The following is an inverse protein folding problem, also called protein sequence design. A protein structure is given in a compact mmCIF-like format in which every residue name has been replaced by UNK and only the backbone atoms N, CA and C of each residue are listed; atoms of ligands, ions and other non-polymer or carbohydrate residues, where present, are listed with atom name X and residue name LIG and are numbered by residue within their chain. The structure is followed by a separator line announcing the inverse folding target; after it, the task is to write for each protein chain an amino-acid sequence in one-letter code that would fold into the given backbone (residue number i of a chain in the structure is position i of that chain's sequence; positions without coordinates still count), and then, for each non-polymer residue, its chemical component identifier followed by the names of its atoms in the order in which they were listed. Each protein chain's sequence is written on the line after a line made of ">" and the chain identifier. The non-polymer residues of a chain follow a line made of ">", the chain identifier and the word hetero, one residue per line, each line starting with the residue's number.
data_IF_734276300299
#
_entry.id   IF_734276300299
#
_cell.length_a   1.000
_cell.length_b   1.000
_cell.length_c   1.000
_cell.angle_alpha   90.00
_cell.angle_beta   90.00
_cell.angle_gamma   90.00
#
_symmetry.space_group_name_H-M   'P 1'
#
loop_
_entity.id
_entity.type
_entity.pdbx_description
1 polymer ?
#
# COMPACT_ATOMS: atom_id res chain seq x y z
N UNK A 1 14.48 -10.80 7.17
CA UNK A 1 13.29 -10.14 8.17
C UNK A 1 13.28 -10.59 9.96
N UNK A 2 12.62 -11.76 9.53
CA UNK A 2 12.40 -12.69 11.11
C UNK A 2 13.31 -12.37 11.95
N UNK A 3 14.63 -12.97 11.92
CA UNK A 3 15.64 -12.62 12.42
C UNK A 3 16.38 -11.92 13.08
N UNK A 4 16.21 -10.71 12.37
CA UNK A 4 16.02 -9.02 12.78
C UNK A 4 14.81 -8.98 13.72
N UNK A 5 13.75 -9.30 13.49
CA UNK A 5 12.40 -8.74 14.38
C UNK A 5 11.83 -7.86 13.33
N UNK A 6 11.98 -7.85 12.03
CA UNK A 6 11.79 -6.71 11.09
C UNK A 6 10.18 -6.53 10.98
N UNK A 7 9.36 -7.65 10.76
CA UNK A 7 8.72 -8.34 9.98
C UNK A 7 7.93 -9.72 10.46
N UNK A 8 6.77 -9.93 10.15
CA UNK A 8 6.52 -11.25 9.88
C UNK A 8 5.05 -11.71 9.04
N UNK A 9 4.44 -12.33 8.88
CA UNK A 9 3.33 -12.39 7.89
C UNK A 9 2.21 -13.60 8.82
N UNK A 10 1.71 -12.97 10.00
CA UNK A 10 0.57 -13.98 11.14
C UNK A 10 -0.42 -14.98 9.94
N UNK A 11 -0.10 -15.86 10.31
CA UNK A 11 -1.53 -16.91 9.68
C UNK A 11 -3.00 -16.37 9.90
N UNK A 12 -3.28 -15.58 11.10
CA UNK A 12 -4.69 -14.92 11.37
C UNK A 12 -4.67 -13.83 10.54
N UNK A 13 -3.75 -13.33 9.92
CA UNK A 13 -3.98 -11.75 9.08
C UNK A 13 -3.83 -12.02 7.93
N UNK A 14 -3.22 -13.08 7.42
CA UNK A 14 -3.46 -14.21 5.82
C UNK A 14 -2.26 -14.22 5.36
N UNK A 15 -2.29 -14.90 3.62
CA UNK A 15 -0.75 -14.82 3.25
C UNK A 15 -0.65 -13.16 2.94
N UNK A 16 1.12 -12.48 2.72
CA UNK A 16 0.99 -12.04 2.06
C UNK A 16 0.86 -10.87 2.34
N UNK A 17 -0.19 -10.32 3.54
CA UNK A 17 -0.17 -9.15 4.74
C UNK A 17 0.93 -9.08 5.60
N UNK A 18 1.87 -8.53 5.57
CA UNK A 18 3.24 -8.16 6.29
C UNK A 18 2.83 -7.37 7.57
N UNK A 19 2.85 -7.62 8.57
CA UNK A 19 3.36 -6.86 9.54
C UNK A 19 4.91 -6.78 10.19
N UNK A 20 4.82 -5.35 9.93
CA UNK A 20 5.95 -4.26 10.20
C UNK A 20 6.19 -3.96 11.53
N UNK A 21 7.04 -4.83 12.42
CA UNK A 21 7.33 -4.85 13.88
C UNK A 21 8.46 -3.32 13.90
N UNK A 22 8.70 -3.28 15.03
CA UNK A 22 8.77 -1.48 15.29
C UNK A 22 10.03 -1.64 14.64
N UNK A 23 11.32 -2.22 14.70
CA UNK A 23 12.12 -2.15 14.26
C UNK A 23 12.22 -2.12 12.26
N UNK A 24 11.02 -3.02 11.99
CA UNK A 24 11.21 -2.66 10.27
C UNK A 24 10.60 -1.40 10.09
N UNK A 25 9.62 -0.70 11.13
CA UNK A 25 8.89 0.59 11.32
C UNK A 25 9.27 1.74 11.23
N UNK A 26 11.03 1.53 12.00
CA UNK A 26 11.62 2.47 12.31
C UNK A 26 12.23 2.69 10.26
N UNK A 27 13.18 1.67 9.77
CA UNK A 27 13.60 1.62 8.43
C UNK A 27 12.25 2.08 7.46
N UNK A 28 11.11 1.53 7.36
CA UNK A 28 10.05 2.17 6.46
C UNK A 28 9.94 3.28 6.83
N UNK A 29 9.59 3.76 8.16
CA UNK A 29 9.55 5.40 8.09
C UNK A 29 11.08 6.07 7.43
N UNK A 30 11.82 5.29 7.97
CA UNK A 30 13.22 6.45 7.44
C UNK A 30 13.64 6.66 5.82
N UNK A 31 12.66 5.41 5.33
CA UNK A 31 12.76 5.62 3.43
C UNK A 31 11.94 5.95 3.03
N UNK A 32 10.50 6.69 3.67
CA UNK A 32 9.08 7.02 3.33
C UNK A 32 9.77 8.91 3.79
N UNK A 33 10.16 9.21 4.80
CA UNK A 33 10.46 10.36 4.89
C UNK A 33 11.75 10.79 4.31
N UNK A 34 13.10 10.11 3.70
CA UNK A 34 13.93 10.40 2.56
C UNK A 34 12.98 10.74 1.25
N UNK A 35 11.66 9.76 1.02
CA UNK A 35 10.87 9.86 -0.31
C UNK A 35 10.26 11.06 -0.41
N UNK A 36 9.42 11.78 0.88
CA UNK A 36 8.80 12.76 0.96
C UNK A 36 9.51 13.96 0.58
N UNK A 37 10.80 13.95 1.50
CA UNK A 37 11.34 15.25 1.16
C UNK A 37 12.16 15.68 0.13
N UNK A 38 12.51 14.61 -0.72
CA UNK A 38 12.80 14.53 -2.06
C UNK A 38 11.87 14.78 -2.85
N UNK A 39 10.78 14.45 -2.60
CA UNK A 39 9.51 15.24 -3.74
C UNK A 39 8.85 16.74 -2.98
N UNK A 40 9.02 16.92 -1.61
CA UNK A 40 8.44 18.67 -1.80
C UNK A 40 9.99 19.39 -2.31
N UNK A 41 11.12 19.07 -2.01
CA UNK A 41 12.36 19.62 -2.79
C UNK A 41 11.75 20.06 -4.15
N UNK A 42 11.39 18.69 -4.93
CA UNK A 42 11.11 19.23 -6.55
C UNK A 42 9.90 19.36 -6.62
N UNK A 43 9.24 19.85 -5.94
CA UNK A 43 7.77 21.02 -5.90
C UNK A 43 6.77 19.62 -6.15
N UNK A 44 6.66 18.69 -5.82
CA UNK A 44 5.40 17.97 -5.30
C UNK A 44 4.45 18.50 -4.53
N UNK A 45 2.69 18.32 -5.24
CA UNK A 45 2.04 18.21 -3.83
C UNK A 45 1.38 17.31 -3.07
N UNK A 46 1.47 16.91 -1.86
CA UNK A 46 0.94 15.68 -1.64
C UNK A 46 -0.24 15.78 -1.18
N UNK A 47 -1.43 14.67 -1.67
CA UNK A 47 -2.99 14.81 -1.36
C UNK A 47 -3.16 13.38 -0.49
N UNK A 48 -4.03 13.28 -0.66
CA UNK A 48 -4.74 11.55 0.57
C UNK A 48 -5.96 11.34 -0.30
N UNK A 49 -5.74 10.08 -1.00
CA UNK A 49 -7.55 9.58 -1.44
C UNK A 49 -7.27 8.42 -0.56
N UNK A 50 -8.98 7.52 -0.97
CA UNK A 50 -9.06 6.84 -0.75
C UNK A 50 -8.42 5.65 -0.74
N UNK A 51 -8.45 4.36 0.12
CA UNK A 51 -8.00 3.20 -0.82
C UNK A 51 -8.99 2.49 -1.87
N UNK A 52 -10.20 3.10 -1.55
CA UNK A 52 -11.36 2.07 -2.45
C UNK A 52 -12.07 3.38 -2.65
N UNK A 53 -12.84 2.57 -3.92
CA UNK A 53 -13.74 3.83 -4.28
C UNK A 53 -14.81 2.88 -5.63
N UNK A 54 -15.58 3.72 -6.00
CA UNK A 54 -16.91 2.78 -7.11
C UNK A 54 -16.20 2.35 -8.26
N UNK A 55 -16.89 0.71 -8.88
CA UNK A 55 -16.62 0.14 -9.91
C UNK A 55 -16.33 1.10 -10.87
N UNK A 56 -17.10 2.36 -11.02
CA UNK A 56 -17.57 2.85 -12.69
C UNK A 56 -16.00 3.71 -12.59
N UNK A 57 -15.40 4.02 -11.25
CA UNK A 57 -14.22 5.24 -11.49
C UNK A 57 -12.64 4.03 -12.65
N UNK A 58 -13.01 2.89 -11.58
CA UNK A 58 -11.84 1.79 -11.94
C UNK A 58 -12.34 1.26 -13.80
N UNK A 59 -13.39 1.15 -14.00
CA UNK A 59 -13.95 1.36 -15.75
C UNK A 59 -13.49 2.33 -16.45
N UNK A 60 -13.73 3.89 -15.89
CA UNK A 60 -13.19 4.66 -16.88
C UNK A 60 -11.77 5.27 -16.52
N UNK A 61 -11.15 4.08 -15.96
CA UNK A 61 -9.46 4.15 -16.30
C UNK A 61 -9.44 2.56 -16.48
N UNK A 62 -10.11 2.04 -17.04
CA UNK A 62 -9.85 0.51 -17.93
C UNK A 62 -9.28 -0.43 -17.26
N UNK A 63 -9.40 -0.31 -15.51
CA UNK A 63 -8.01 -0.98 -14.72
C UNK A 63 -9.50 -2.41 -14.55
N UNK A 64 -10.65 -1.75 -14.79
CA UNK A 64 -12.00 -3.13 -14.65
C UNK A 64 -11.47 -4.35 -16.54
N UNK A 65 -11.00 -3.64 -17.26
CA UNK A 65 -11.03 -4.34 -18.15
C UNK A 65 -9.75 -4.84 -18.63
N UNK A 66 -8.45 -4.54 -18.15
CA UNK A 66 -7.43 -4.84 -18.30
C UNK A 66 -6.65 -5.77 -17.11
N UNK A 67 -7.16 -5.34 -15.96
CA UNK A 67 -6.21 -5.95 -14.52
C UNK A 67 -7.39 -6.16 -13.79
N UNK A 68 -8.95 -6.55 -14.04
CA UNK A 68 -9.57 -7.30 -13.14
C UNK A 68 -9.04 -8.49 -12.19
N UNK A 69 -7.97 -9.41 -12.85
CA UNK A 69 -7.43 -10.24 -12.41
C UNK A 69 -6.74 -9.95 -11.04
N UNK A 70 -5.62 -8.75 -10.95
CA UNK A 70 -4.84 -8.49 -10.17
C UNK A 70 -5.43 -7.36 -8.76
N UNK A 71 -7.00 -7.56 -8.89
CA UNK A 71 -7.24 -6.58 -8.59
C UNK A 71 -8.27 -7.24 -7.13
N UNK A 72 -8.48 -7.00 -5.43
CA UNK A 72 -9.25 -7.52 -4.46
C UNK A 72 -10.45 -7.28 -5.35
N UNK A 73 -11.46 -8.36 -4.93
CA UNK A 73 -12.59 -9.06 -5.37
C UNK A 73 -13.79 -7.79 -4.51
N UNK A 74 -14.50 -7.25 -5.87
CA UNK A 74 -15.49 -5.96 -5.24
C UNK A 74 -16.38 -6.64 -3.59
N UNK A 75 -16.76 -5.76 -2.88
CA UNK A 75 -17.25 -5.75 -1.62
C UNK A 75 -18.50 -5.70 -1.81
N UNK A 76 -19.63 -6.87 -1.90
CA UNK A 76 -20.99 -7.06 -1.78
C UNK A 76 -21.61 -6.45 -0.66
N UNK A 77 -22.55 -5.96 -0.35
CA UNK A 77 -23.49 -6.04 0.99
C UNK A 77 -24.58 -6.58 1.31
#
# INVERSE_FOLDING_TARGET
>A
GNELDLFSFPEEVGPGLAVFHPKGGIIRRAMEDYSRRRHEEEGYEFVYSPHTTKGALFQKSGHLDWYADGMYPPMQL
#
